data_IF_739379088282
#
_entry.id   IF_739379088282
#
_cell.length_a   1.000
_cell.length_b   1.000
_cell.length_c   1.000
_cell.angle_alpha   90.00
_cell.angle_beta   90.00
_cell.angle_gamma   90.00
#
_symmetry.space_group_name_H-M   'P 1'
#
loop_
_entity.id
_entity.type
_entity.pdbx_description
1 polymer ?
#
# COMPACT_ATOMS: atom_id res chain seq x y z
N UNK A 1 2.33 10.79 -0.80
CA UNK A 1 3.27 10.65 -1.37
C UNK A 1 4.78 11.79 -0.74
N UNK A 2 4.35 12.84 0.08
CA UNK A 2 5.87 13.69 0.09
C UNK A 2 6.65 12.09 1.01
N UNK A 3 6.39 11.51 1.79
CA UNK A 3 6.98 10.02 2.50
C UNK A 3 8.02 9.43 1.75
N UNK A 4 6.90 8.57 0.19
CA UNK A 4 7.39 7.95 -0.80
C UNK A 4 8.89 9.05 -1.51
N UNK A 5 8.94 10.47 -1.50
CA UNK A 5 9.30 11.19 -2.17
C UNK A 5 11.07 11.18 -1.69
N UNK A 6 10.65 11.75 -0.13
CA UNK A 6 11.75 12.47 0.61
C UNK A 6 12.42 11.34 1.28
N UNK A 7 11.61 9.98 1.44
CA UNK A 7 12.41 8.91 2.10
C UNK A 7 13.87 8.45 1.47
N UNK A 8 13.37 8.38 -0.31
CA UNK A 8 14.98 7.84 -0.71
C UNK A 8 15.89 8.70 -0.65
N UNK A 9 15.57 10.07 -0.90
CA UNK A 9 16.83 11.31 -0.89
C UNK A 9 17.35 11.01 0.74
N UNK A 10 16.60 11.10 1.61
CA UNK A 10 17.17 11.05 3.28
C UNK A 10 18.12 9.66 3.10
N UNK A 11 17.20 8.63 2.77
CA UNK A 11 18.37 7.58 2.82
C UNK A 11 19.47 7.32 2.32
N UNK A 12 19.99 7.67 1.06
CA UNK A 12 20.39 7.85 0.23
C UNK A 12 21.76 8.70 0.19
N UNK A 13 21.63 9.74 0.94
CA UNK A 13 22.59 10.66 1.23
C UNK A 13 22.95 10.61 2.27
N UNK A 14 21.99 9.91 3.50
CA UNK A 14 22.93 10.19 4.93
C UNK A 14 23.51 8.53 5.09
N UNK A 15 22.88 7.61 4.76
CA UNK A 15 23.05 5.98 4.97
C UNK A 15 23.76 4.98 3.46
N UNK A 16 23.93 6.26 2.62
CA UNK A 16 24.69 5.09 1.39
C UNK A 16 24.09 4.72 0.64
N UNK A 17 24.26 4.52 -0.42
CA UNK A 17 23.35 3.47 -1.39
C UNK A 17 23.23 2.06 -1.28
N UNK A 18 24.53 1.27 -0.36
CA UNK A 18 23.79 -0.14 0.01
C UNK A 18 23.10 -0.13 1.14
N UNK A 19 22.79 0.42 1.84
CA UNK A 19 21.50 0.99 3.02
C UNK A 19 20.35 1.38 2.08
N UNK A 20 20.74 2.04 0.82
CA UNK A 20 19.25 2.54 0.25
C UNK A 20 18.61 1.06 -0.43
N UNK A 21 19.66 0.47 -1.15
CA UNK A 21 19.58 -0.96 -2.34
C UNK A 21 18.57 -2.48 -0.76
N UNK A 22 19.14 -1.99 0.44
CA UNK A 22 18.36 -3.08 1.75
C UNK A 22 16.71 -2.13 1.67
N UNK A 23 16.86 -1.00 1.99
CA UNK A 23 15.78 -0.23 2.01
C UNK A 23 14.48 -0.21 0.66
N UNK A 24 15.01 -0.09 -0.29
CA UNK A 24 14.13 -0.38 -1.22
C UNK A 24 13.57 -2.00 -1.77
N UNK A 25 14.33 -3.19 -1.50
CA UNK A 25 13.83 -4.46 -1.12
C UNK A 25 13.14 -4.67 -0.31
N UNK A 26 13.33 -3.68 0.87
CA UNK A 26 12.42 -4.06 2.49
C UNK A 26 11.05 -3.73 1.71
N UNK A 27 10.97 -2.53 1.54
CA UNK A 27 9.96 -1.57 0.86
C UNK A 27 9.19 -2.51 -0.07
N UNK A 28 9.42 -2.99 -1.10
CA UNK A 28 8.99 -3.54 -2.16
C UNK A 28 8.36 -4.60 -1.47
N UNK A 29 9.03 -5.95 -0.05
CA UNK A 29 8.63 -7.10 -0.18
C UNK A 29 7.49 -6.35 1.03
N UNK A 30 7.51 -5.57 2.28
CA UNK A 30 6.83 -5.36 2.90
C UNK A 30 5.22 -4.05 2.48
N UNK A 31 5.53 -3.53 1.53
CA UNK A 31 4.26 -2.93 0.59
C UNK A 31 3.59 -3.72 -0.12
N UNK A 32 4.45 -4.95 -1.10
CA UNK A 32 3.75 -5.48 -1.94
C UNK A 32 2.27 -6.56 -0.87
N UNK A 33 3.17 -7.10 -0.17
CA UNK A 33 2.36 -8.17 0.86
C UNK A 33 0.79 -7.01 1.69
N UNK A 34 1.29 -5.96 1.79
CA UNK A 34 0.47 -5.27 2.32
C UNK A 34 -0.73 -4.59 1.85
N UNK A 35 -0.16 -3.87 0.05
CA UNK A 35 -0.87 -3.80 -0.56
C UNK A 35 -1.95 -5.09 -1.10
N UNK A 36 -1.39 -6.45 -0.93
CA UNK A 36 -2.10 -7.50 -1.72
C UNK A 36 -3.58 -7.68 -0.22
N UNK A 37 -3.54 -7.62 0.96
CA UNK A 37 -3.72 -7.64 2.53
C UNK A 37 -5.34 -6.58 1.97
N UNK A 38 -4.91 -5.57 1.63
CA UNK A 38 -5.83 -4.32 1.52
C UNK A 38 -6.42 -4.58 0.74
N UNK A 39 -6.16 -4.91 -0.55
CA UNK A 39 -7.35 -5.53 -1.60
C UNK A 39 -8.28 -6.48 -1.21
N UNK A 40 -7.80 -7.90 -0.69
CA UNK A 40 -8.31 -9.15 -0.41
C UNK A 40 -9.43 -9.10 0.81
N UNK A 41 -8.63 -7.78 1.60
CA UNK A 41 -10.01 -7.59 2.81
C UNK A 41 -11.35 -6.89 2.07
N UNK A 42 -10.57 -5.95 2.01
CA UNK A 42 -11.75 -4.77 1.04
C UNK A 42 -12.92 -5.55 0.46
N UNK A 43 -12.40 -6.30 -0.66
CA UNK A 43 -12.87 -7.19 -1.18
C UNK A 43 -13.99 -8.58 -0.80
N UNK A 44 -13.34 -8.95 -0.06
CA UNK A 44 -14.57 -9.42 1.14
C UNK A 44 -15.32 -9.60 2.00
N UNK A 45 -15.39 -7.88 2.49
CA UNK A 45 -16.24 -7.17 2.73
C UNK A 45 -17.27 -6.87 1.95
N UNK A 46 -16.84 -6.21 1.05
CA UNK A 46 -18.00 -5.99 -0.27
C UNK A 46 -18.70 -6.82 -0.86
N UNK A 47 -18.13 -8.21 -0.90
CA UNK A 47 -18.87 -9.19 -1.64
C UNK A 47 -19.80 -10.32 -0.66
N UNK A 48 -19.21 -10.28 0.79
CA UNK A 48 -20.40 -10.76 1.44
C UNK A 48 -21.47 -9.43 1.63
N UNK A 49 -21.36 -8.24 1.75
CA UNK A 49 -22.55 -7.68 1.47
C UNK A 49 -23.39 -8.22 0.53
N UNK A 50 -22.53 -8.19 -0.76
CA UNK A 50 -23.56 -8.48 -2.06
C UNK A 50 -24.20 -9.79 -1.39
N UNK A 51 -23.65 -10.67 -1.15
CA UNK A 51 -23.67 -12.64 -1.17
C UNK A 51 -25.37 -12.08 0.40
N UNK A 52 -25.06 -11.35 0.90
CA UNK A 52 -26.86 -10.89 1.55
C UNK A 52 -27.81 -10.56 1.00
N UNK A 53 -27.09 -9.12 0.14
CA UNK A 53 -27.85 -8.35 -0.85
C UNK A 53 -28.98 -9.37 -1.51
N UNK A 54 -28.23 -10.68 -2.29
CA UNK A 54 -28.91 -11.82 -3.20
C UNK A 54 -29.89 -12.52 -2.17
N UNK A 55 -30.04 -12.24 -1.32
CA UNK A 55 -30.81 -12.98 0.11
C UNK A 55 -30.40 -14.52 0.52
N UNK A 56 -29.56 -14.64 0.78
CA UNK A 56 -28.69 -16.29 1.31
C UNK A 56 -28.90 -15.77 2.62
N UNK A 57 -28.89 -14.75 3.18
CA UNK A 57 -29.19 -13.84 4.69
C UNK A 57 -30.36 -13.00 5.33
N UNK A 58 -31.47 -13.58 4.15
CA UNK A 58 -32.48 -12.50 4.60
C UNK A 58 -32.85 -11.12 3.65
N UNK A 59 -31.76 -11.38 2.97
CA UNK A 59 -31.65 -9.99 1.70
C UNK A 59 -31.29 -8.32 2.89
N UNK A 60 -31.55 -7.71 1.74
CA UNK A 60 -31.35 -5.96 1.94
C UNK A 60 -32.70 -5.63 3.33
N UNK A 61 -32.06 -4.35 3.85
CA UNK A 61 -33.11 -3.85 4.77
C UNK A 61 -33.00 -5.18 6.28
N UNK A 62 -32.30 -5.95 6.32
CA UNK A 62 -31.92 -6.88 7.42
C UNK A 62 -31.07 -6.16 8.60
N UNK A 63 -31.32 -7.06 9.99
CA UNK A 63 -29.89 -6.89 10.58
C UNK A 63 -28.65 -7.10 9.70
N UNK A 64 -28.22 -8.15 9.09
CA UNK A 64 -27.24 -8.84 8.55
C UNK A 64 -26.92 -8.01 7.65
N UNK A 65 -27.65 -7.31 6.84
CA UNK A 65 -27.23 -6.44 5.61
C UNK A 65 -26.72 -5.28 6.03
N UNK A 66 -27.42 -4.99 7.10
CA UNK A 66 -26.73 -3.44 8.15
C UNK A 66 -25.36 -3.37 8.65
N UNK A 67 -25.11 -4.69 9.25
CA UNK A 67 -23.92 -5.29 9.94
C UNK A 67 -22.67 -5.42 8.87
N UNK A 68 -23.09 -6.22 7.24
CA UNK A 68 -22.53 -6.42 6.09
C UNK A 68 -21.85 -4.71 5.39
N UNK A 69 -23.09 -3.58 5.79
CA UNK A 69 -22.66 -2.56 5.19
C UNK A 69 -21.94 -1.70 5.94
N UNK A 70 -21.85 -2.10 7.18
CA UNK A 70 -20.71 -1.32 8.30
C UNK A 70 -19.12 -1.85 7.71
N UNK A 71 -19.09 -3.40 7.45
CA UNK A 71 -17.82 -3.84 7.05
C UNK A 71 -17.21 -3.83 5.41
N UNK A 72 -18.31 -3.47 4.70
CA UNK A 72 -17.62 -2.59 3.75
C UNK A 72 -17.37 -1.40 3.80
N UNK A 73 -17.78 -0.47 4.53
CA UNK A 73 -17.76 0.81 4.74
C UNK A 73 -16.04 0.86 5.25
N UNK A 74 -15.67 -0.09 5.97
CA UNK A 74 -14.21 -0.05 6.20
C UNK A 74 -13.19 -0.73 5.52
N UNK A 75 -14.02 -1.47 4.60
CA UNK A 75 -13.06 -2.22 3.32
C UNK A 75 -12.82 -1.20 2.36
N UNK A 76 -13.65 -0.34 1.88
CA UNK A 76 -13.41 0.32 0.76
C UNK A 76 -12.47 1.64 0.97
N UNK A 77 -12.03 2.01 1.98
CA UNK A 77 -10.54 2.85 2.12
C UNK A 77 -9.63 1.69 1.35
N UNK A 78 -9.50 0.89 2.24
CA UNK A 78 -8.26 -0.50 1.86
C UNK A 78 -8.33 -1.06 0.23
N UNK A 79 -9.79 -1.16 -0.29
CA UNK A 79 -9.24 -1.68 -1.53
C UNK A 79 -9.22 -0.68 -2.82
N UNK A 80 -10.28 0.50 -2.59
CA UNK A 80 -10.23 1.75 -3.33
C UNK A 80 -9.06 2.59 -3.05
N UNK A 81 -8.75 3.09 -2.03
CA UNK A 81 -7.73 4.17 -2.04
C UNK A 81 -6.37 3.50 -1.23
N UNK A 82 -5.65 3.06 -0.57
CA UNK A 82 -4.67 2.66 0.60
C UNK A 82 -3.96 1.03 -0.47
N UNK A 83 -4.90 0.23 -0.38
CA UNK A 83 -4.14 -0.69 -1.32
C UNK A 83 -3.43 -0.42 -3.19
N UNK A 84 -4.68 0.58 -3.71
CA UNK A 84 -3.78 1.25 -4.94
C UNK A 84 -2.65 1.78 -4.15
N UNK A 85 -2.88 2.98 -4.03
CA UNK A 85 -1.30 3.66 -3.48
C UNK A 85 -0.34 3.54 -3.60
N UNK A 86 -0.13 1.90 -2.33
CA UNK A 86 1.19 1.29 -1.97
C UNK A 86 1.63 1.37 -3.45
N UNK A 87 1.18 0.31 -4.50
CA UNK A 87 1.87 0.19 -5.39
C UNK A 87 2.38 1.42 -6.04
N UNK A 88 1.80 2.45 -6.36
CA UNK A 88 2.29 3.24 -6.66
C UNK A 88 3.63 4.11 -5.86
N UNK A 89 3.26 3.56 -4.42
CA UNK A 89 4.55 4.33 -3.73
C UNK A 89 5.69 3.31 -3.92
N UNK A 90 5.60 1.91 -4.02
CA UNK A 90 6.93 1.06 -4.34
C UNK A 90 7.50 1.86 -5.67
N UNK A 91 6.80 1.52 -6.94
CA UNK A 91 6.99 2.26 -8.34
C UNK A 91 7.90 3.50 -8.18
N UNK A 92 7.37 4.64 -7.09
CA UNK A 92 7.92 6.03 -7.00
C UNK A 92 9.19 5.87 -6.09
N UNK A 93 9.22 4.97 -4.91
CA UNK A 93 10.33 5.42 -4.50
C UNK A 93 12.03 4.32 -5.53
N UNK A 94 11.54 3.41 -6.04
CA UNK A 94 12.27 2.73 -6.65
C UNK A 94 12.78 3.68 -8.40
N UNK A 95 11.84 4.83 -8.91
CA UNK A 95 12.21 5.20 -9.76
C UNK A 95 13.35 6.43 -9.06
N UNK A 96 12.57 7.11 -7.88
CA UNK A 96 13.37 7.92 -7.30
C UNK A 96 14.89 7.89 -6.99
N UNK A 97 14.70 6.84 -6.34
CA UNK A 97 16.19 5.86 -6.31
C UNK A 97 17.38 5.78 -6.64
N UNK A 98 16.66 5.11 -8.06
CA UNK A 98 17.74 4.87 -9.03
C UNK A 98 17.77 6.01 -10.15
N UNK A 99 17.24 7.50 -10.63
CA UNK A 99 17.20 8.13 -10.59
C UNK A 99 18.39 9.06 -10.49
N UNK A 100 18.24 9.14 -9.03
CA UNK A 100 18.81 9.67 -7.95
C UNK A 100 20.64 8.98 -7.56
N UNK A 101 20.50 7.63 -8.18
CA UNK A 101 21.89 7.14 -7.83
C UNK A 101 23.00 7.59 -7.87
N UNK A 102 23.39 8.27 -9.49
CA UNK A 102 24.82 8.51 -9.38
C UNK A 102 25.12 9.72 -8.52
N UNK A 103 24.22 10.78 -7.87
CA UNK A 103 24.50 11.88 -7.01
C UNK A 103 24.88 11.15 -5.22
N UNK A 104 24.29 9.86 -5.05
CA UNK A 104 24.37 9.19 -4.04
C UNK A 104 25.64 8.34 -3.96
N UNK A 105 26.32 8.28 -5.19
CA UNK A 105 27.28 7.54 -5.54
C UNK A 105 28.47 8.72 -4.85
N UNK A 106 28.92 9.46 -5.36
CA UNK A 106 29.34 10.78 -5.14
C UNK A 106 29.41 11.62 -4.23
N UNK A 107 28.21 12.13 -3.12
CA UNK A 107 27.83 12.50 -2.30
C UNK A 107 27.55 12.01 -1.10
N UNK A 108 26.84 11.12 -1.01
CA UNK A 108 26.56 10.11 -0.03
C UNK A 108 27.71 10.32 1.46
N UNK A 109 27.51 10.97 2.91
CA UNK A 109 27.89 11.74 3.71
C UNK A 109 28.54 10.07 4.46
N UNK A 110 27.73 9.17 4.24
CA UNK A 110 28.01 7.89 5.16
C UNK A 110 28.16 6.93 3.48
N UNK A 111 29.36 6.13 3.94
CA UNK A 111 29.47 4.63 2.80
C UNK A 111 29.09 3.03 3.44
#
# INVERSE_FOLDING_TARGET
TLIGMVSPIVVGFTLGPWCLAAFLISTTIVGALLATYMFNSGAIYDNAKKYIEDGHFGGKNTPAHHNAVIGDTFGDPLKDTAGPSLHILIKLVNIVSITLLPLFLNYALLV
#
